data_IF_777535623450
#
_entry.id   IF_777535623450
#
_cell.length_a   1.000
_cell.length_b   1.000
_cell.length_c   1.000
_cell.angle_alpha   90.00
_cell.angle_beta   90.00
_cell.angle_gamma   90.00
#
_symmetry.space_group_name_H-M   'P 1'
#
loop_
_entity.id
_entity.type
_entity.pdbx_description
1 polymer ?
#
# COMPACT_ATOMS: atom_id res chain seq x y z
N UNK A 1 15.75 -38.16 -54.86
CA UNK A 1 14.92 -37.91 -53.94
C UNK A 1 16.08 -36.46 -53.32
N UNK A 2 15.37 -35.31 -54.14
CA UNK A 2 16.33 -34.18 -53.53
C UNK A 2 15.75 -33.33 -52.56
N UNK A 3 16.51 -33.03 -51.14
CA UNK A 3 16.54 -32.90 -50.03
C UNK A 3 16.92 -30.81 -49.88
N UNK A 4 16.41 -30.20 -50.36
CA UNK A 4 16.04 -28.80 -50.32
C UNK A 4 16.68 -28.21 -48.66
N UNK A 5 17.91 -27.93 -48.61
CA UNK A 5 18.42 -27.46 -46.98
C UNK A 5 17.85 -25.56 -46.91
N UNK A 6 16.69 -25.47 -46.39
CA UNK A 6 16.00 -24.08 -46.05
C UNK A 6 17.26 -23.72 -45.24
N UNK A 7 18.09 -22.60 -45.44
CA UNK A 7 19.07 -22.28 -44.21
C UNK A 7 17.81 -20.46 -44.17
N UNK A 8 17.39 -20.54 -42.45
CA UNK A 8 16.51 -19.59 -42.22
C UNK A 8 17.28 -17.95 -41.93
N UNK A 9 17.58 -17.34 -42.60
CA UNK A 9 18.42 -16.33 -41.68
C UNK A 9 17.84 -15.40 -40.84
N UNK A 10 17.83 -15.59 -39.56
CA UNK A 10 17.43 -14.59 -38.19
C UNK A 10 17.72 -13.14 -38.51
N UNK A 11 16.91 -12.61 -39.16
CA UNK A 11 17.19 -10.89 -38.76
C UNK A 11 17.09 -10.30 -37.49
N UNK A 12 18.05 -10.51 -36.72
CA UNK A 12 18.53 -9.80 -35.30
C UNK A 12 18.25 -7.98 -35.39
N UNK A 13 17.03 -7.72 -35.34
CA UNK A 13 16.35 -6.59 -34.71
C UNK A 13 17.05 -5.57 -33.21
N UNK A 14 18.74 -5.65 -33.57
CA UNK A 14 18.93 -4.88 -32.49
C UNK A 14 18.37 -3.65 -32.16
N UNK A 15 17.27 -3.45 -31.55
CA UNK A 15 16.41 -2.17 -30.64
C UNK A 15 17.72 -1.28 -29.94
N UNK A 16 18.41 -0.41 -30.39
CA UNK A 16 18.95 0.50 -29.88
C UNK A 16 18.04 0.84 -28.50
N UNK A 17 18.30 -0.09 -27.04
CA UNK A 17 18.10 0.46 -26.00
C UNK A 17 18.59 1.78 -25.51
N UNK A 18 17.53 2.70 -25.73
CA UNK A 18 18.24 4.44 -24.97
C UNK A 18 18.80 4.04 -23.52
N UNK A 19 19.94 4.40 -23.77
CA UNK A 19 20.44 4.22 -22.41
C UNK A 19 19.92 5.16 -21.28
N UNK A 20 18.38 4.93 -20.72
CA UNK A 20 17.66 6.14 -19.83
C UNK A 20 18.67 5.94 -19.00
N UNK A 21 19.33 7.50 -18.71
CA UNK A 21 20.16 7.83 -17.46
C UNK A 21 19.53 9.00 -16.49
N UNK A 22 18.72 9.39 -16.97
CA UNK A 22 17.85 10.24 -16.25
C UNK A 22 16.00 10.18 -15.58
N UNK A 23 15.44 10.35 -14.86
CA UNK A 23 14.37 10.71 -14.77
C UNK A 23 13.43 11.76 -14.05
N UNK A 24 12.62 12.02 -13.77
CA UNK A 24 11.40 12.67 -13.01
C UNK A 24 10.37 11.87 -12.32
N UNK A 25 10.44 12.14 -11.18
CA UNK A 25 9.26 11.58 -10.00
C UNK A 25 8.63 12.81 -9.64
N UNK A 26 7.39 11.70 -9.86
CA UNK A 26 5.62 13.09 -9.71
C UNK A 26 4.82 11.87 -8.56
N UNK A 27 4.17 12.75 -8.14
CA UNK A 27 2.93 12.43 -7.08
C UNK A 27 2.05 12.05 -8.81
N UNK A 28 2.05 10.40 -8.60
CA UNK A 28 0.72 9.63 -9.62
C UNK A 28 -0.36 9.85 -9.46
N UNK A 29 -1.16 10.44 -8.04
CA UNK A 29 -1.86 10.64 -7.79
C UNK A 29 -2.77 12.33 -8.69
N UNK A 30 -1.52 12.84 -8.64
CA UNK A 30 -1.46 14.39 -8.74
C UNK A 30 -1.60 14.68 -7.78
N UNK A 31 -1.62 16.45 -7.69
CA UNK A 31 -1.30 17.76 -6.95
C UNK A 31 -2.92 18.18 -6.84
N UNK A 32 -3.13 18.93 -5.43
CA UNK A 32 -4.27 19.85 -5.40
C UNK A 32 -3.87 21.37 -5.92
N UNK A 33 -4.90 22.09 -6.53
CA UNK A 33 -4.38 23.77 -7.57
C UNK A 33 -3.46 24.58 -6.74
N UNK A 34 -4.07 24.50 -4.89
CA UNK A 34 -3.32 25.55 -3.61
C UNK A 34 -2.44 24.47 -3.48
N UNK A 35 -2.05 23.15 -3.84
CA UNK A 35 -0.73 21.97 -3.20
C UNK A 35 0.33 22.58 -2.97
N UNK A 36 1.05 22.15 -2.24
CA UNK A 36 2.41 22.34 -3.03
C UNK A 36 3.20 21.09 -3.68
N UNK A 37 3.94 21.66 -5.06
CA UNK A 37 4.32 20.19 -5.84
C UNK A 37 5.70 20.78 -6.43
N UNK A 38 6.49 19.40 -5.73
CA UNK A 38 7.45 19.25 -6.05
C UNK A 38 7.06 17.40 -7.12
N UNK A 39 8.19 17.65 -7.90
CA UNK A 39 9.11 16.42 -8.58
C UNK A 39 9.98 16.47 -8.45
N UNK A 40 11.12 15.40 -8.26
CA UNK A 40 12.47 14.88 -7.97
C UNK A 40 12.80 14.85 -8.84
N UNK A 41 13.91 15.07 -10.33
CA UNK A 41 14.44 14.54 -10.95
C UNK A 41 15.92 14.37 -10.38
N UNK A 42 16.57 12.94 -10.87
CA UNK A 42 17.56 12.14 -10.75
C UNK A 42 17.91 11.70 -11.69
N UNK A 43 19.68 11.09 -11.88
CA UNK A 43 20.23 10.71 -12.60
C UNK A 43 21.40 10.25 -12.00
N UNK A 44 21.56 8.75 -12.94
CA UNK A 44 22.43 8.14 -12.81
C UNK A 44 24.23 8.40 -13.20
N UNK A 45 23.87 9.66 -14.09
CA UNK A 45 25.54 11.00 -14.32
C UNK A 45 25.24 12.07 -13.26
N UNK A 46 26.56 12.37 -13.54
CA UNK A 46 26.81 13.92 -12.63
C UNK A 46 26.16 14.91 -13.60
N UNK A 47 24.78 15.31 -13.63
CA UNK A 47 24.51 16.19 -14.66
C UNK A 47 23.80 17.41 -14.53
N UNK A 48 24.25 18.36 -14.71
CA UNK A 48 23.50 19.77 -13.99
C UNK A 48 22.48 19.71 -14.83
N UNK A 49 21.19 20.45 -14.59
CA UNK A 49 20.01 20.69 -14.72
C UNK A 49 19.71 22.16 -14.27
N UNK A 50 19.34 22.86 -15.13
CA UNK A 50 19.28 24.55 -14.89
C UNK A 50 17.96 24.96 -14.99
N UNK A 51 16.81 24.47 -15.94
CA UNK A 51 15.44 24.68 -15.94
C UNK A 51 14.62 23.38 -16.52
N UNK A 52 13.50 23.91 -16.05
CA UNK A 52 12.46 22.66 -16.22
C UNK A 52 11.49 23.41 -17.04
N UNK A 53 10.30 22.60 -18.08
CA UNK A 53 9.23 23.46 -18.63
C UNK A 53 7.76 22.14 -17.65
N UNK A 54 6.58 22.25 -18.01
CA UNK A 54 5.30 21.72 -17.61
C UNK A 54 4.41 21.97 -18.66
N UNK A 55 4.20 20.74 -19.43
CA UNK A 55 3.21 20.45 -20.96
C UNK A 55 1.97 20.25 -20.58
N UNK A 56 1.16 20.97 -21.15
CA UNK A 56 -0.37 21.28 -20.96
C UNK A 56 -0.74 19.65 -22.35
N UNK A 57 -0.79 18.89 -21.67
CA UNK A 57 -1.11 17.34 -22.23
C UNK A 57 -2.41 18.19 -23.66
N UNK A 58 -3.15 18.36 -23.71
CA UNK A 58 -4.25 18.87 -24.29
C UNK A 58 -4.29 19.83 -25.41
N UNK A 59 -2.95 20.80 -25.13
CA UNK A 59 -2.91 22.06 -25.68
C UNK A 59 -1.74 21.52 -26.53
N UNK A 60 -0.95 20.54 -25.78
CA UNK A 60 0.67 20.21 -26.10
C UNK A 60 1.66 21.63 -25.91
N UNK A 61 0.73 22.63 -25.16
CA UNK A 61 1.77 24.02 -25.25
C UNK A 61 2.83 23.54 -23.66
N UNK A 62 3.70 24.66 -23.58
CA UNK A 62 4.45 24.73 -22.80
C UNK A 62 3.80 26.09 -22.02
N UNK A 63 3.18 25.47 -20.45
CA UNK A 63 2.44 26.35 -19.85
C UNK A 63 2.93 27.23 -18.14
N UNK A 64 4.39 26.63 -18.13
CA UNK A 64 4.60 27.27 -17.01
C UNK A 64 6.27 26.63 -17.10
N UNK A 65 7.69 27.45 -17.06
CA UNK A 65 8.90 27.42 -17.17
C UNK A 65 9.51 27.52 -16.05
N UNK A 66 10.80 27.23 -15.45
CA UNK A 66 11.25 27.49 -14.43
C UNK A 66 12.69 27.10 -14.08
N UNK A 67 13.90 27.41 -12.87
CA UNK A 67 15.14 27.22 -12.92
C UNK A 67 15.31 26.14 -11.98
N UNK A 68 15.13 24.90 -12.15
CA UNK A 68 15.77 24.03 -11.07
C UNK A 68 17.12 24.67 -9.86
N UNK A 69 16.27 24.35 -8.73
CA UNK A 69 17.12 25.02 -7.41
C UNK A 69 18.20 24.13 -7.59
N UNK A 70 18.85 24.33 -5.84
CA UNK A 70 19.82 23.85 -5.79
C UNK A 70 20.24 22.41 -6.34
N UNK A 71 21.21 21.83 -6.51
CA UNK A 71 21.46 20.45 -6.43
C UNK A 71 21.62 19.92 -4.82
N UNK A 72 21.23 18.65 -5.01
CA UNK A 72 21.19 17.43 -3.72
C UNK A 72 21.85 16.45 -3.74
N UNK A 73 22.67 16.31 -4.96
CA UNK A 73 23.77 15.43 -4.96
C UNK A 73 22.68 14.08 -5.00
N UNK A 74 24.16 13.23 -4.60
CA UNK A 74 23.78 11.50 -4.50
C UNK A 74 22.26 11.71 -3.31
N UNK A 75 21.57 10.00 -3.72
CA UNK A 75 20.24 9.57 -3.40
C UNK A 75 20.45 8.38 -3.82
N UNK A 76 20.07 7.36 -3.28
CA UNK A 76 20.58 5.41 -3.60
C UNK A 76 21.19 5.38 -4.84
N UNK A 77 20.89 5.14 -5.91
CA UNK A 77 21.52 4.63 -7.12
C UNK A 77 21.72 6.11 -8.25
N UNK A 78 21.54 7.24 -7.52
CA UNK A 78 21.42 8.08 -8.44
C UNK A 78 22.56 8.85 -7.85
N UNK A 79 23.22 9.64 -8.77
CA UNK A 79 24.54 10.66 -8.88
C UNK A 79 24.14 11.99 -8.14
N UNK A 80 23.27 12.16 -8.68
CA UNK A 80 22.50 13.93 -9.00
C UNK A 80 21.27 14.16 -8.43
N UNK A 81 20.95 14.83 -8.33
CA UNK A 81 19.70 15.01 -8.03
C UNK A 81 19.18 16.28 -7.87
N UNK A 82 17.91 16.87 -7.94
CA UNK A 82 16.85 17.98 -7.91
C UNK A 82 15.78 17.89 -7.55
N UNK A 83 15.09 18.95 -6.82
CA UNK A 83 13.65 19.44 -6.32
C UNK A 83 13.51 20.84 -7.53
N UNK A 84 12.31 20.09 -8.42
CA UNK A 84 11.40 21.30 -9.44
C UNK A 84 10.38 21.37 -8.73
N UNK A 85 10.06 22.73 -7.84
CA UNK A 85 8.69 22.99 -7.40
C UNK A 85 8.53 24.15 -8.34
N UNK A 86 7.10 23.41 -8.29
CA UNK A 86 6.04 24.10 -9.61
C UNK A 86 5.02 24.46 -8.97
N UNK A 87 5.01 24.77 -7.22
CA UNK A 87 3.48 24.93 -6.93
C UNK A 87 2.88 26.21 -7.41
N UNK A 88 3.33 27.48 -7.76
CA UNK A 88 3.04 28.71 -8.35
C UNK A 88 1.77 28.03 -9.73
N UNK A 89 2.36 26.85 -10.30
CA UNK A 89 0.95 26.62 -11.09
C UNK A 89 -0.27 25.96 -10.89
N UNK A 90 -1.24 26.75 -11.00
CA UNK A 90 -2.52 26.27 -10.49
C UNK A 90 -3.28 25.87 -10.94
N UNK A 91 -3.64 25.75 -12.67
CA UNK A 91 -4.58 25.65 -13.48
C UNK A 91 -4.92 24.00 -13.51
N UNK A 92 -5.86 23.79 -13.08
CA UNK A 92 -6.39 22.61 -13.16
C UNK A 92 -5.90 21.94 -14.70
N UNK A 93 -5.88 20.48 -14.98
CA UNK A 93 -5.37 19.88 -15.79
C UNK A 93 -4.70 18.58 -16.04
N UNK A 94 -3.91 18.26 -17.24
CA UNK A 94 -3.30 17.22 -17.10
C UNK A 94 -2.07 17.89 -17.94
N UNK A 95 -1.15 17.39 -17.13
CA UNK A 95 0.46 17.50 -17.57
C UNK A 95 1.75 16.70 -17.51
N UNK A 96 2.63 16.81 -18.08
CA UNK A 96 3.87 16.26 -17.83
C UNK A 96 5.03 17.50 -17.37
N UNK A 97 6.20 17.10 -16.93
CA UNK A 97 7.54 17.83 -16.54
C UNK A 97 8.56 17.59 -17.54
N UNK A 98 9.19 18.43 -17.97
CA UNK A 98 10.59 18.04 -18.77
C UNK A 98 11.57 18.85 -17.84
N UNK A 99 12.83 18.20 -17.80
CA UNK A 99 13.99 18.62 -17.68
C UNK A 99 14.90 18.02 -17.69
N UNK A 100 16.08 18.84 -18.35
CA UNK A 100 17.35 17.48 -18.32
C UNK A 100 17.32 16.40 -19.23
N UNK A 101 16.49 16.86 -20.43
CA UNK A 101 16.32 15.12 -21.41
C UNK A 101 15.49 14.53 -20.81
N UNK A 102 14.76 14.38 -19.63
CA UNK A 102 14.11 13.33 -18.93
C UNK A 102 12.27 13.85 -19.32
N UNK A 103 11.49 13.23 -19.26
CA UNK A 103 10.11 13.43 -19.04
C UNK A 103 8.98 12.63 -17.86
N UNK A 104 8.84 13.80 -16.99
CA UNK A 104 7.42 12.35 -16.19
C UNK A 104 6.94 11.43 -17.07
N UNK A 105 6.11 10.95 -16.41
CA UNK A 105 4.79 10.57 -16.17
C UNK A 105 3.56 11.57 -16.15
N UNK A 106 2.69 11.21 -16.88
CA UNK A 106 1.75 12.16 -16.93
C UNK A 106 0.99 12.23 -15.82
N UNK A 107 0.46 13.39 -14.47
CA UNK A 107 0.15 13.69 -13.69
C UNK A 107 -1.44 14.23 -13.68
N UNK A 108 -2.18 15.13 -12.74
CA UNK A 108 -3.41 15.37 -12.61
C UNK A 108 -3.11 17.11 -11.57
N UNK A 109 -3.28 18.13 -11.56
CA UNK A 109 -3.39 18.64 -10.97
C UNK A 109 -5.12 19.03 -11.19
N UNK A 110 -5.54 19.22 -10.44
CA UNK A 110 -7.41 19.12 -9.75
C UNK A 110 -7.40 19.00 -8.20
N UNK A 111 -8.59 19.29 -7.57
CA UNK A 111 -9.10 19.37 -6.64
C UNK A 111 -9.35 18.65 -5.62
N UNK A 112 -9.77 17.36 -6.87
CA UNK A 112 -9.99 15.82 -6.61
C UNK A 112 -9.19 14.64 -6.57
N UNK A 113 -8.19 15.49 -6.74
CA UNK A 113 -6.90 13.90 -6.91
C UNK A 113 -6.43 13.06 -6.15
N UNK A 114 -7.52 13.08 -4.60
CA UNK A 114 -6.69 12.35 -3.35
C UNK A 114 -8.16 11.79 -3.12
N UNK A 115 -9.70 12.64 -3.65
CA UNK A 115 -10.92 11.67 -3.53
C UNK A 115 -11.09 10.57 -3.56
N UNK A 116 -11.41 9.62 -2.35
CA UNK A 116 -11.70 8.13 -2.40
C UNK A 116 -10.44 7.25 -1.88
N UNK A 117 -9.03 8.35 -1.90
CA UNK A 117 -7.41 7.52 -1.36
C UNK A 117 -8.13 7.04 0.04
N UNK A 118 -8.79 7.52 1.00
CA UNK A 118 -9.02 7.12 2.07
C UNK A 118 -9.16 5.80 2.06
N UNK A 119 -10.88 5.53 1.68
CA UNK A 119 -11.82 4.40 1.43
C UNK A 119 -10.90 3.16 0.22
N UNK A 120 -9.62 3.39 -0.17
CA UNK A 120 -8.88 3.08 -0.99
C UNK A 120 -8.10 2.18 0.17
N UNK A 121 -7.50 2.68 0.68
CA UNK A 121 -6.35 2.06 1.66
C UNK A 121 -7.04 1.20 2.37
N UNK A 122 -9.27 0.84 2.85
CA UNK A 122 -9.40 -0.13 3.58
C UNK A 122 -9.45 -1.04 2.53
N UNK A 123 -9.79 -1.00 1.39
CA UNK A 123 -9.65 -2.35 0.62
C UNK A 123 -8.59 -3.18 0.90
N UNK A 124 -7.64 -2.68 1.36
CA UNK A 124 -6.07 -3.48 1.77
C UNK A 124 -6.56 -4.24 2.93
N UNK A 125 -6.63 -2.97 4.23
CA UNK A 125 -7.50 -4.13 5.48
C UNK A 125 -8.51 -4.73 5.40
N UNK A 126 -9.46 -4.98 4.39
CA UNK A 126 -10.12 -5.82 4.55
C UNK A 126 -10.23 -6.70 3.79
N UNK A 127 -8.70 -7.12 2.83
CA UNK A 127 -8.10 -8.18 2.43
C UNK A 127 -7.18 -9.04 3.66
N UNK A 128 -7.00 -8.37 4.36
CA UNK A 128 -6.42 -8.85 6.04
C UNK A 128 -7.18 -9.56 7.02
N UNK A 129 -8.67 -9.37 6.70
CA UNK A 129 -9.39 -9.63 7.59
C UNK A 129 -8.95 -11.03 7.67
N UNK A 130 -8.99 -12.23 9.34
CA UNK A 130 -9.11 -12.95 9.30
C UNK A 130 -10.54 -13.69 10.21
N UNK A 131 -10.56 -14.68 10.21
CA UNK A 131 -12.61 -15.00 10.62
C UNK A 131 -12.87 -14.87 8.80
N UNK A 132 -14.05 -13.74 8.84
CA UNK A 132 -14.74 -13.74 7.88
C UNK A 132 -14.32 -12.82 6.46
N UNK A 133 -13.60 -13.26 5.77
CA UNK A 133 -12.51 -12.57 4.71
C UNK A 133 -13.85 -12.06 3.46
N UNK A 134 -13.93 -10.53 3.47
CA UNK A 134 -14.95 -9.92 2.33
C UNK A 134 -14.27 -10.54 1.08
N UNK A 135 -12.86 -10.31 0.87
CA UNK A 135 -12.22 -9.82 -0.50
C UNK A 135 -12.55 -11.54 -1.10
N UNK A 136 -11.89 -12.63 -0.53
CA UNK A 136 -12.31 -13.82 -0.23
C UNK A 136 -13.66 -15.01 -0.31
N UNK A 137 -14.76 -13.60 0.21
CA UNK A 137 -15.87 -14.43 0.41
C UNK A 137 -16.23 -16.04 0.71
N UNK A 138 -14.86 -16.11 1.70
CA UNK A 138 -15.04 -17.47 2.94
C UNK A 138 -14.56 -16.63 4.35
N UNK A 139 -14.13 -18.21 4.72
CA UNK A 139 -13.62 -17.57 5.95
C UNK A 139 -12.53 -18.49 6.25
N UNK A 140 -11.10 -17.98 7.53
CA UNK A 140 -9.92 -18.52 7.50
C UNK A 140 -9.22 -18.50 9.34
N UNK A 141 -8.79 -19.12 9.51
CA UNK A 141 -8.43 -19.07 10.89
C UNK A 141 -9.43 -18.99 11.97
N UNK A 142 -10.45 -19.81 11.46
CA UNK A 142 -11.31 -20.23 12.51
C UNK A 142 -11.65 -20.56 13.66
N UNK A 143 -10.44 -21.60 13.99
CA UNK A 143 -10.01 -22.14 15.09
C UNK A 143 -8.77 -21.42 16.07
N UNK A 144 -8.60 -20.09 15.76
CA UNK A 144 -7.91 -19.47 16.71
C UNK A 144 -8.50 -19.25 18.31
N UNK A 145 -7.72 -19.01 19.12
CA UNK A 145 -5.89 -19.75 19.18
C UNK A 145 -5.81 -20.59 20.38
N UNK A 146 -4.77 -21.26 20.53
CA UNK A 146 -4.17 -22.02 22.03
C UNK A 146 -3.08 -21.42 22.44
N UNK A 147 -3.20 -21.27 23.97
CA UNK A 147 -2.08 -20.26 24.35
C UNK A 147 -0.67 -21.20 24.54
N UNK A 148 0.11 -20.40 24.53
CA UNK A 148 2.04 -21.06 24.90
C UNK A 148 2.75 -20.09 25.61
N UNK A 149 3.44 -20.43 26.39
CA UNK A 149 4.15 -19.79 27.51
C UNK A 149 3.09 -19.15 28.23
N UNK A 150 2.17 -19.75 28.83
CA UNK A 150 1.05 -19.32 29.60
C UNK A 150 1.52 -19.47 31.42
N UNK A 151 2.36 -20.28 31.78
CA UNK A 151 2.82 -20.61 32.94
C UNK A 151 2.88 -19.39 33.60
N UNK A 152 3.92 -18.34 33.34
CA UNK A 152 3.80 -17.21 34.30
C UNK A 152 2.37 -16.57 34.27
N UNK A 153 1.64 -16.40 33.93
CA UNK A 153 0.73 -16.10 33.92
C UNK A 153 -0.76 -16.58 34.34
N UNK A 154 -0.47 -17.85 35.02
CA UNK A 154 -1.02 -18.93 35.22
C UNK A 154 -1.72 -19.31 34.43
N UNK A 155 -1.46 -19.65 32.96
CA UNK A 155 -2.54 -20.18 32.58
C UNK A 155 -1.84 -21.61 31.65
N UNK A 156 -2.49 -23.09 31.89
CA UNK A 156 -2.21 -23.72 31.46
C UNK A 156 -1.71 -23.57 29.93
N UNK A 157 -0.56 -24.25 29.22
CA UNK A 157 -0.58 -24.11 27.70
C UNK A 157 -1.16 -25.14 27.15
N UNK A 158 -1.53 -25.07 25.71
CA UNK A 158 -2.64 -25.19 25.34
C UNK A 158 -4.40 -24.96 25.38
N UNK A 159 -4.38 -24.14 26.16
CA UNK A 159 -5.69 -23.80 26.92
C UNK A 159 -5.97 -22.86 25.74
N UNK A 160 -7.29 -23.00 25.05
CA UNK A 160 -8.41 -22.97 23.79
C UNK A 160 -9.07 -21.29 24.47
N UNK A 161 -8.96 -20.56 23.53
CA UNK A 161 -9.01 -19.16 23.56
C UNK A 161 -9.55 -18.68 22.76
N UNK A 162 -11.03 -18.51 22.39
CA UNK A 162 -11.19 -17.45 21.37
C UNK A 162 -10.91 -16.70 20.85
N UNK A 163 -9.68 -16.27 19.83
CA UNK A 163 -9.07 -15.11 19.86
C UNK A 163 -9.34 -14.95 17.89
N UNK A 164 -10.42 -15.29 17.19
CA UNK A 164 -10.78 -15.58 15.94
C UNK A 164 -11.18 -14.08 15.63
N UNK A 165 -10.55 -13.39 14.34
CA UNK A 165 -11.15 -12.09 13.97
C UNK A 165 -9.44 -11.17 13.95
N UNK A 166 -9.46 -9.81 13.15
CA UNK A 166 -8.30 -9.00 13.19
C UNK A 166 -7.66 -9.49 11.52
N UNK A 167 -6.46 -8.71 11.87
CA UNK A 167 -6.12 -8.72 10.48
C UNK A 167 -4.40 -9.76 10.74
N UNK A 168 -4.35 -10.29 9.00
CA UNK A 168 -3.60 -10.71 9.33
C UNK A 168 -1.98 -9.49 9.38
N UNK A 169 -0.98 -9.73 9.37
CA UNK A 169 -0.52 -8.18 10.21
C UNK A 169 0.51 -8.10 8.73
N UNK A 170 1.00 -9.04 7.94
CA UNK A 170 1.42 -8.77 6.56
C UNK A 170 0.86 -9.39 5.49
N UNK A 171 2.14 -10.10 4.65
CA UNK A 171 1.79 -11.21 3.65
C UNK A 171 1.83 -12.34 3.75
N UNK A 172 2.36 -12.53 5.34
CA UNK A 172 2.35 -13.99 6.22
C UNK A 172 0.96 -14.07 6.65
N UNK A 173 0.64 -14.79 7.41
CA UNK A 173 -0.74 -14.90 8.42
C UNK A 173 -0.51 -14.55 9.75
N UNK A 174 0.28 -14.20 10.21
CA UNK A 174 0.28 -14.04 11.71
C UNK A 174 -0.47 -12.75 12.13
N UNK A 175 -0.48 -12.66 13.53
CA UNK A 175 -1.27 -11.81 14.35
C UNK A 175 -0.76 -10.67 15.30
N UNK A 176 -0.66 -9.39 15.54
CA UNK A 176 0.12 -8.95 16.66
C UNK A 176 -0.70 -7.68 17.30
N UNK A 177 -0.89 -7.77 18.57
CA UNK A 177 -1.19 -6.89 19.00
C UNK A 177 -0.89 -5.43 19.15
N UNK A 178 0.06 -5.12 19.01
CA UNK A 178 0.89 -3.57 19.26
C UNK A 178 0.77 -3.24 17.42
N UNK A 179 1.11 -3.92 16.37
CA UNK A 179 0.50 -3.44 15.26
C UNK A 179 -1.05 -3.22 14.88
N UNK A 180 -2.29 -3.86 15.18
CA UNK A 180 -3.36 -4.35 15.11
C UNK A 180 -3.76 -3.11 16.17
N UNK A 181 -2.79 -2.52 17.11
CA UNK A 181 -3.92 -1.44 17.93
C UNK A 181 -3.25 -0.16 17.59
N UNK A 182 -1.64 -0.07 16.69
CA UNK A 182 -2.13 1.16 16.00
C UNK A 182 -2.41 1.25 15.09
N UNK A 183 -2.70 0.09 13.89
CA UNK A 183 -3.82 0.57 13.24
C UNK A 183 -5.52 0.97 13.12
N UNK A 184 -5.76 -0.09 14.59
CA UNK A 184 -7.32 0.80 14.80
C UNK A 184 -7.31 2.39 15.42
N UNK A 185 -5.90 2.68 16.58
CA UNK A 185 -6.07 3.54 16.43
C UNK A 185 -6.02 4.82 15.37
N UNK A 186 -5.18 4.68 14.08
CA UNK A 186 -5.21 5.23 13.07
C UNK A 186 -6.49 5.66 12.60
N UNK A 187 -7.10 4.30 12.78
CA UNK A 187 -8.71 4.36 11.75
C UNK A 187 -9.54 5.43 12.81
N UNK A 188 -9.53 5.18 13.92
CA UNK A 188 -10.33 5.99 14.75
C UNK A 188 -9.80 7.31 14.46
N UNK A 189 -8.38 7.84 14.64
CA UNK A 189 -8.28 9.28 14.93
C UNK A 189 -8.29 9.70 13.41
N UNK A 190 -7.88 8.62 12.37
CA UNK A 190 -8.63 9.82 10.78
C UNK A 190 -10.21 10.12 10.96
N UNK A 191 -10.80 8.87 11.27
CA UNK A 191 -12.39 9.58 11.80
C UNK A 191 -12.50 10.41 12.55
N UNK A 192 -11.99 10.73 13.67
CA UNK A 192 -11.90 11.95 14.55
C UNK A 192 -11.90 13.12 13.86
N UNK A 193 -10.64 13.58 13.16
CA UNK A 193 -10.16 14.28 12.50
C UNK A 193 -10.66 14.75 11.13
N UNK A 194 -11.28 13.54 10.60
CA UNK A 194 -11.52 14.01 9.03
C UNK A 194 -12.40 12.91 8.83
N UNK A 195 -13.73 13.15 9.39
CA UNK A 195 -15.25 12.51 9.32
C UNK A 195 -15.70 12.34 8.00
N UNK A 196 -15.76 13.53 7.20
CA UNK A 196 -16.43 13.87 6.04
C UNK A 196 -15.95 13.42 4.28
N UNK A 197 -14.60 12.61 4.98
CA UNK A 197 -13.72 12.25 3.84
C UNK A 197 -13.80 10.28 3.60
N UNK A 198 -14.86 9.70 4.46
CA UNK A 198 -14.74 8.81 4.45
C UNK A 198 -16.22 8.02 4.01
N UNK A 199 -16.45 7.13 3.40
CA UNK A 199 -17.50 6.63 2.90
C UNK A 199 -18.58 5.64 3.35
N UNK A 200 -19.85 5.24 3.34
CA UNK A 200 -20.25 4.23 3.98
C UNK A 200 -21.05 3.68 2.80
N UNK A 201 -20.43 2.73 2.30
CA UNK A 201 -20.52 1.94 0.98
C UNK A 201 -20.35 0.24 1.11
N UNK A 202 -19.57 0.09 2.09
CA UNK A 202 -19.50 -1.88 2.89
C UNK A 202 -20.52 -1.79 4.10
N UNK A 203 -20.51 -3.09 4.39
CA UNK A 203 -21.88 -3.42 5.41
C UNK A 203 -20.43 -4.01 6.35
N UNK A 204 -21.04 -4.24 7.44
CA UNK A 204 -19.95 -4.60 8.63
C UNK A 204 -19.12 -5.59 8.20
N UNK A 205 -19.00 -6.49 7.21
CA UNK A 205 -18.33 -7.98 7.53
C UNK A 205 -17.69 -7.29 6.23
N UNK A 206 -17.93 -6.60 5.36
CA UNK A 206 -17.16 -6.08 4.17
C UNK A 206 -17.23 -5.63 2.88
N UNK A 207 -18.63 -6.52 2.85
CA UNK A 207 -19.33 -6.60 1.82
C UNK A 207 -20.21 -5.63 0.94
N UNK A 208 -20.28 -5.64 -0.22
CA UNK A 208 -20.89 -3.92 -0.79
C UNK A 208 -21.93 -3.64 -0.07
N UNK A 209 -22.50 -2.66 0.33
CA UNK A 209 -23.79 -2.29 0.93
C UNK A 209 -23.80 -1.13 1.64
N UNK A 210 -24.91 -0.77 2.43
CA UNK A 210 -24.56 0.36 3.51
C UNK A 210 -25.02 0.07 4.60
N UNK A 211 -24.70 0.58 5.88
CA UNK A 211 -25.08 -0.20 7.14
C UNK A 211 -25.51 1.34 8.04
N UNK A 212 -25.19 2.14 7.77
CA UNK A 212 -25.45 3.69 8.39
C UNK A 212 -24.16 3.91 9.38
N UNK A 213 -23.04 3.46 8.79
CA UNK A 213 -21.61 3.61 10.06
C UNK A 213 -20.49 3.89 8.71
N UNK A 214 -19.56 5.08 8.78
CA UNK A 214 -19.00 4.91 8.15
C UNK A 214 -17.61 4.07 7.78
N UNK A 215 -17.20 3.68 6.59
CA UNK A 215 -16.80 2.53 6.30
C UNK A 215 -15.08 2.16 7.49
N UNK A 216 -14.89 3.39 7.68
CA UNK A 216 -13.63 3.36 8.06
C UNK A 216 -13.75 2.86 9.80
N UNK A 217 -14.81 3.15 10.56
CA UNK A 217 -15.52 2.55 11.71
C UNK A 217 -15.93 1.38 11.64
N UNK A 218 -16.41 0.73 10.72
CA UNK A 218 -16.44 -0.27 10.42
C UNK A 218 -15.42 -1.16 10.70
N UNK A 219 -14.11 -0.84 9.78
CA UNK A 219 -12.46 -1.40 10.39
C UNK A 219 -11.94 -1.70 11.54
N UNK A 220 -12.61 -0.32 11.97
CA UNK A 220 -11.55 -0.43 13.20
C UNK A 220 -12.14 -0.86 14.42
N UNK A 221 -13.89 -0.93 14.07
CA UNK A 221 -14.41 -1.75 15.18
C UNK A 221 -14.17 -3.29 14.90
N UNK A 222 -13.53 -3.51 13.54
CA UNK A 222 -12.50 -5.36 13.47
C UNK A 222 -11.69 -5.32 14.14
N UNK A 223 -10.96 -4.45 14.23
CA UNK A 223 -9.67 -4.36 14.96
C UNK A 223 -10.17 -4.47 16.41
N UNK A 224 -10.86 -3.22 16.62
CA UNK A 224 -10.83 -3.22 18.35
C UNK A 224 -11.85 -4.81 18.69
N UNK A 225 -12.67 -5.15 18.31
CA UNK A 225 -13.54 -6.21 18.55
C UNK A 225 -11.89 -7.65 18.62
N UNK A 226 -11.39 -7.87 17.96
CA UNK A 226 -9.98 -9.02 18.00
C UNK A 226 -8.88 -8.45 19.30
N UNK A 227 -9.01 -7.03 19.28
CA UNK A 227 -7.95 -6.25 20.45
C UNK A 227 -8.44 -6.85 21.77
N UNK A 228 -10.18 -6.73 22.01
CA UNK A 228 -10.88 -7.39 23.45
C UNK A 228 -10.22 -8.81 23.26
N UNK A 229 -10.51 -9.52 22.53
CA UNK A 229 -10.57 -10.85 22.45
C UNK A 229 -8.96 -11.31 23.12
N UNK A 230 -8.24 -10.53 22.34
CA UNK A 230 -6.52 -10.80 23.12
C UNK A 230 -6.42 -9.83 24.69
N UNK A 231 -7.38 -9.57 25.26
CA UNK A 231 -7.40 -8.66 26.62
C UNK A 231 -8.88 -9.42 26.93
N UNK A 232 -8.81 -10.90 27.22
CA UNK A 232 -10.41 -11.68 27.71
C UNK A 232 -10.41 -11.12 28.69
N UNK A 233 -9.41 -11.09 29.59
CA UNK A 233 -9.55 -10.62 31.27
C UNK A 233 -8.84 -9.96 30.99
N UNK A 234 -8.50 -8.26 32.34
CA UNK A 234 -7.90 -7.04 33.31
C UNK A 234 -6.49 -7.51 33.38
N UNK A 235 -5.95 -8.74 34.10
CA UNK A 235 -4.64 -9.38 33.83
C UNK A 235 -3.71 -10.33 32.73
N UNK A 236 -4.97 -10.53 31.82
CA UNK A 236 -4.34 -11.02 30.14
C UNK A 236 -4.38 -10.68 29.06
N UNK A 237 -3.13 -10.21 28.78
CA UNK A 237 -2.87 -9.71 27.44
C UNK A 237 -1.95 -10.46 26.91
N UNK A 238 -2.68 -10.94 25.38
CA UNK A 238 -1.53 -11.45 24.66
C UNK A 238 -1.26 -10.94 23.98
N UNK A 239 0.17 -10.93 23.30
CA UNK A 239 1.16 -10.28 22.25
C UNK A 239 0.67 -10.40 20.44
N UNK A 240 0.67 -11.97 20.47
CA UNK A 240 0.37 -12.25 19.01
C UNK A 240 -0.29 -13.59 19.17
N UNK A 241 -0.51 -14.21 17.50
CA UNK A 241 -1.32 -15.58 17.51
C UNK A 241 -0.08 -15.61 16.51
N UNK A 242 1.03 -16.21 16.60
CA UNK A 242 2.45 -16.60 15.66
C UNK A 242 3.48 -17.33 16.36
N UNK A 243 3.74 -18.03 15.13
CA UNK A 243 5.34 -18.98 15.30
C UNK A 243 5.92 -18.81 13.63
N UNK A 244 6.93 -19.53 13.89
CA UNK A 244 7.84 -19.49 12.71
C UNK A 244 7.53 -20.34 11.42
N UNK A 245 6.35 -21.40 12.13
CA UNK A 245 6.00 -22.77 10.73
C UNK A 245 5.06 -21.96 10.02
N UNK A 246 4.53 -20.52 10.26
CA UNK A 246 3.85 -19.66 8.83
C UNK A 246 4.88 -19.70 7.83
N UNK A 247 5.87 -19.33 8.18
CA UNK A 247 6.63 -19.36 6.82
C UNK A 247 7.24 -20.45 6.08
N UNK A 248 6.38 -21.53 6.73
CA UNK A 248 7.10 -22.95 5.74
C UNK A 248 7.11 -23.02 4.17
N UNK A 249 5.75 -22.43 3.89
CA UNK A 249 5.66 -22.03 2.04
C UNK A 249 3.89 -21.32 2.19
N UNK A 250 3.94 -20.92 0.80
CA UNK A 250 2.91 -20.24 0.51
C UNK A 250 1.53 -21.13 0.32
N UNK A 251 0.46 -20.27 0.45
CA UNK A 251 -0.76 -21.41 0.97
C UNK A 251 -2.13 -20.20 0.52
N UNK A 252 -3.08 -20.97 0.62
CA UNK A 252 -4.48 -19.86 0.83
C UNK A 252 -4.62 -19.77 2.43
N UNK A 253 -5.13 -18.73 2.94
CA UNK A 253 -5.43 -18.75 4.41
C UNK A 253 -5.74 -19.81 5.27
N UNK A 254 -7.60 -19.96 3.97
CA UNK A 254 -7.95 -21.50 4.55
C UNK A 254 -7.50 -22.46 4.91
N UNK A 255 -6.53 -22.14 3.93
CA UNK A 255 -5.49 -23.80 3.57
C UNK A 255 -4.11 -24.40 4.64
N UNK A 256 -4.70 -23.03 6.16
CA UNK A 256 -2.92 -23.11 6.98
C UNK A 256 -3.36 -23.88 7.95
N UNK A 257 -3.03 -24.90 7.90
CA UNK A 257 -2.73 -26.13 9.06
C UNK A 257 -1.21 -26.17 9.34
N UNK A 258 -0.08 -25.06 9.13
CA UNK A 258 0.86 -25.85 9.43
C UNK A 258 1.70 -25.87 10.93
N UNK A 259 1.11 -26.06 11.95
CA UNK A 259 1.08 -25.79 13.35
C UNK A 259 0.62 -27.24 13.98
N UNK A 260 0.87 -28.51 13.26
CA UNK A 260 0.31 -29.39 13.84
C UNK A 260 -0.92 -29.90 14.72
N UNK A 261 -2.09 -29.10 14.37
CA UNK A 261 -3.12 -29.17 14.81
C UNK A 261 -3.98 -29.05 14.20
N UNK A 262 -4.55 -29.24 13.16
CA UNK A 262 -4.96 -29.19 12.15
C UNK A 262 -5.17 -27.46 12.07
N UNK A 263 -6.21 -26.72 12.17
CA UNK A 263 -6.14 -25.63 11.40
C UNK A 263 -5.95 -24.31 12.84
N UNK A 264 -5.48 -25.17 13.92
CA UNK A 264 -5.75 -24.32 15.61
C UNK A 264 -3.93 -23.77 15.34
N UNK A 265 -4.15 -22.14 15.44
CA UNK A 265 -2.68 -21.57 15.44
C UNK A 265 -2.42 -21.06 17.35
N UNK A 266 -0.77 -21.08 17.46
CA UNK A 266 -0.59 -20.69 18.77
C UNK A 266 -0.43 -18.96 19.10
#
# INVERSE_FOLDING_TARGET
MYRFLFVLTLLSFSGNKENVSAWIRVNQLGYTPGGIKVAVWCSKEQLAVSSWHLTDIQSGKIVATGKTGKSFGYYGPFKQTYRIDFSAYKKPGRYYLQAGGARSPEFIIGEDVYKGAADFCLRYMRQQRTGFNPYLKDSCHTHDGYVLYGEKAGIKDSTRIDVVGGWHDASDYLQYSSTSANATYHLLMAWRDFPEIFTDKMQANGLDGKNGMADVLDEAKWGLDWLLKMHPRPDWMFNQIADDRDHMGMRMPKQDSFYGRGYERP
#
